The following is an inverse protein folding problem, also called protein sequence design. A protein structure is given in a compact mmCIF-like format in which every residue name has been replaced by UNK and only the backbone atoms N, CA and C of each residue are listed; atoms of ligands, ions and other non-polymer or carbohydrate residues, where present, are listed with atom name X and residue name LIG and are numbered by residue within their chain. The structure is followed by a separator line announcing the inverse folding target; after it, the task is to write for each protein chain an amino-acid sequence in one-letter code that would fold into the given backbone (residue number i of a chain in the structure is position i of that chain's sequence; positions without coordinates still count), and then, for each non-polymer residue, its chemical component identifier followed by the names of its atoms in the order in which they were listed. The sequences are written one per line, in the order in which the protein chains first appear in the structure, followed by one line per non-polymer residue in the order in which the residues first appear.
data_IF_850831985945
#
_entry.id   IF_850831985945
#
_cell.length_a   1.000
_cell.length_b   1.000
_cell.length_c   1.000
_cell.angle_alpha   90.00
_cell.angle_beta   90.00
_cell.angle_gamma   90.00
#
_symmetry.space_group_name_H-M   'P 1'
#
loop_
_entity.id
_entity.type
_entity.pdbx_description
1 polymer ?
#
# COMPACT_ATOMS: atom_id res chain seq x y z
N UNK A 1 8.76 -7.85 -19.07
CA UNK A 1 8.78 -7.15 -18.14
C UNK A 1 7.55 -6.79 -17.75
N UNK A 2 7.27 -7.60 -16.91
CA UNK A 2 5.87 -7.80 -15.72
C UNK A 2 5.88 -6.14 -15.45
N UNK A 3 5.00 -5.20 -16.10
CA UNK A 3 4.75 -3.64 -15.12
C UNK A 3 3.86 -4.65 -14.45
N UNK A 4 3.99 -4.13 -13.00
CA UNK A 4 3.11 -4.42 -11.92
C UNK A 4 2.75 -2.83 -11.64
N UNK A 5 1.40 -2.84 -11.68
CA UNK A 5 1.02 -1.54 -11.01
C UNK A 5 1.59 -0.77 -9.44
N UNK A 6 2.28 0.30 -9.23
CA UNK A 6 2.62 0.89 -8.27
C UNK A 6 0.98 1.40 -7.31
N UNK A 7 0.48 1.17 -6.33
CA UNK A 7 -0.27 1.86 -5.56
C UNK A 7 0.53 2.97 -4.78
N UNK A 8 0.40 4.21 -4.67
CA UNK A 8 0.98 5.24 -4.26
C UNK A 8 -0.50 5.99 -3.67
N UNK A 9 0.07 5.87 -2.22
CA UNK A 9 -1.05 6.36 -1.12
C UNK A 9 -0.32 7.53 0.13
N UNK A 10 -0.58 8.34 0.37
CA UNK A 10 -0.15 9.75 1.11
C UNK A 10 -1.19 9.16 2.49
N UNK A 11 -0.84 8.43 3.54
CA UNK A 11 -1.29 7.66 4.46
C UNK A 11 -0.79 7.86 6.34
N UNK A 12 0.41 8.08 5.83
CA UNK A 12 1.52 8.56 6.97
C UNK A 12 1.60 10.22 7.12
N UNK A 13 1.74 10.87 8.23
CA UNK A 13 2.61 12.11 8.22
C UNK A 13 4.34 12.05 7.32
N UNK A 14 4.11 13.51 6.92
CA UNK A 14 5.51 13.63 6.56
C UNK A 14 6.33 13.09 7.14
N UNK A 15 6.40 13.17 8.39
CA UNK A 15 7.72 12.79 9.43
C UNK A 15 7.97 10.99 9.13
N UNK A 16 7.42 10.37 8.83
CA UNK A 16 7.16 8.72 8.42
C UNK A 16 8.18 9.10 7.17
N UNK A 17 9.45 9.24 7.21
CA UNK A 17 10.57 9.04 5.97
C UNK A 17 10.98 8.07 4.99
N UNK A 18 10.45 6.34 6.05
CA UNK A 18 10.90 5.08 5.52
C UNK A 18 9.87 3.89 5.90
N UNK A 19 10.37 3.07 5.31
CA UNK A 19 9.43 1.46 5.67
C UNK A 19 10.10 0.88 6.99
N UNK A 20 11.18 1.67 7.65
CA UNK A 20 11.69 0.96 8.79
C UNK A 20 10.54 1.55 9.99
N UNK A 21 10.59 2.38 9.89
CA UNK A 21 9.25 3.34 10.80
C UNK A 21 8.40 2.44 11.35
N UNK A 22 8.00 2.44 12.50
CA UNK A 22 7.24 1.63 13.38
C UNK A 22 5.28 1.84 12.63
N UNK A 23 5.32 2.34 12.22
CA UNK A 23 3.82 2.77 11.38
C UNK A 23 4.21 2.42 10.11
N UNK A 24 4.64 2.48 9.08
CA UNK A 24 5.06 1.90 7.92
C UNK A 24 5.20 0.22 8.49
N UNK A 25 6.23 -0.11 8.91
CA UNK A 25 6.22 -1.78 9.54
C UNK A 25 5.03 -2.21 9.93
N UNK A 26 4.45 -1.57 10.83
CA UNK A 26 2.74 -1.87 11.02
C UNK A 26 1.74 -2.37 9.97
N UNK A 27 1.53 -1.19 9.02
CA UNK A 27 1.31 -1.42 8.03
C UNK A 27 1.35 -2.38 6.73
N UNK A 28 2.58 -2.34 6.60
CA UNK A 28 3.58 -3.53 5.63
C UNK A 28 2.86 -4.99 6.49
N UNK A 29 3.46 -5.28 7.49
CA UNK A 29 2.79 -6.28 8.14
C UNK A 29 1.49 -6.34 7.91
N UNK A 30 0.63 -5.53 7.95
CA UNK A 30 -1.14 -5.42 7.28
C UNK A 30 -1.46 -5.98 5.99
N UNK A 31 -0.77 -5.31 4.76
CA UNK A 31 -0.57 -5.80 3.70
C UNK A 31 -0.17 -7.13 3.37
N UNK A 32 1.22 -7.29 4.01
CA UNK A 32 1.30 -8.77 3.92
C UNK A 32 0.24 -9.84 4.50
N UNK A 33 -0.35 -9.79 5.20
CA UNK A 33 -1.54 -10.42 6.07
C UNK A 33 -2.62 -10.65 4.79
N UNK A 34 -2.79 -9.27 4.44
CA UNK A 34 -4.10 -9.12 3.61
C UNK A 34 -3.74 -10.46 2.42
N UNK A 35 -2.42 -10.06 1.87
CA UNK A 35 -1.64 -10.94 0.75
C UNK A 35 -1.61 -12.39 1.00
N UNK A 36 -1.39 -12.63 2.26
CA UNK A 36 -1.41 -14.03 2.36
C UNK A 36 -3.20 -14.09 2.78
N UNK A 37 -4.06 -13.82 3.36
CA UNK A 37 -5.47 -14.31 3.01
C UNK A 37 -5.83 -14.63 2.08
N UNK A 38 -5.41 -13.93 0.49
CA UNK A 38 -5.61 -13.74 -0.25
C UNK A 38 -4.57 -14.88 -1.41
N UNK A 39 -3.94 -15.31 -1.01
CA UNK A 39 -2.69 -15.90 -1.53
C UNK A 39 -1.92 -15.55 -2.53
N UNK A 40 -1.55 -13.95 -2.66
CA UNK A 40 -0.62 -12.88 -2.65
C UNK A 40 0.79 -13.06 -2.01
N UNK A 41 1.12 -11.97 -3.03
CA UNK A 41 2.83 -11.39 -1.84
C UNK A 41 3.10 -9.87 -2.01
N UNK A 42 3.38 -9.38 -1.36
CA UNK A 42 3.78 -8.15 -1.63
C UNK A 42 5.68 -7.87 -2.33
N UNK A 43 5.23 -7.18 -3.92
CA UNK A 43 6.76 -6.95 -4.18
C UNK A 43 7.41 -6.02 -4.35
N UNK A 44 6.22 -4.94 -3.86
CA UNK A 44 6.89 -3.83 -3.71
C UNK A 44 6.88 -2.95 -2.52
N UNK A 45 7.37 -2.64 -1.67
CA UNK A 45 6.59 -1.44 -0.24
C UNK A 45 8.12 -0.36 0.06
N UNK A 46 7.82 0.87 -0.51
CA UNK A 46 8.52 2.01 -0.29
C UNK A 46 8.06 3.27 0.79
N UNK A 47 8.31 4.03 1.31
CA UNK A 47 7.85 4.95 1.70
C UNK A 47 8.67 6.14 1.85
N UNK A 48 8.42 7.33 1.27
CA UNK A 48 8.66 8.52 0.97
C UNK A 48 8.08 9.61 1.61
N UNK A 49 8.40 10.33 2.62
CA UNK A 49 7.54 11.79 3.55
C UNK A 49 6.11 11.40 3.58
N UNK A 50 5.99 10.31 4.70
CA UNK A 50 4.75 9.95 4.71
C UNK A 50 3.94 9.32 3.58
N UNK A 51 4.49 9.31 2.08
CA UNK A 51 3.63 8.81 1.06
C UNK A 51 4.13 7.25 1.34
N UNK A 52 3.30 6.53 1.25
CA UNK A 52 3.49 4.94 1.07
C UNK A 52 3.02 4.14 -0.58
N UNK A 53 4.45 3.70 -1.25
CA UNK A 53 4.21 3.17 -2.46
C UNK A 53 4.85 1.44 -2.44
N UNK A 54 3.11 0.74 -2.28
CA UNK A 54 3.07 -0.79 -2.79
C UNK A 54 2.49 -1.52 -4.06
N UNK A 55 3.38 -2.29 -4.19
CA UNK A 55 2.66 -3.67 -5.15
C UNK A 55 2.53 -4.48 -4.85
N UNK A 56 1.41 -4.98 -5.27
CA UNK A 56 1.35 -6.81 -5.25
C UNK A 56 1.48 -7.55 -6.55
N UNK A 57 1.70 -9.39 -6.37
CA UNK A 57 1.86 -9.46 -7.68
C UNK A 57 0.37 -9.88 -8.25
N UNK A 58 -0.59 -9.91 -8.24
CA UNK A 58 -1.51 -9.51 -7.89
C UNK A 58 -3.03 -8.33 -8.40
N UNK A 59 -3.23 -8.17 -9.94
CA UNK A 59 -3.99 -7.31 -9.93
C UNK A 59 -5.16 -6.99 -9.43
N UNK A 60 -6.02 -7.95 -9.12
CA UNK A 60 -7.34 -8.24 -8.53
C UNK A 60 -7.23 -7.56 -6.97
N UNK A 61 -6.21 -7.94 -6.12
CA UNK A 61 -5.70 -7.63 -4.75
C UNK A 61 -5.69 -6.00 -5.26
N UNK A 62 -4.47 -5.34 -5.67
CA UNK A 62 -4.03 -3.91 -5.77
C UNK A 62 -6.03 -3.72 -5.96
N UNK A 63 -6.62 -3.68 -7.16
CA UNK A 63 -7.62 -3.47 -8.03
C UNK A 63 -8.80 -3.18 -6.29
N UNK A 64 -8.48 -4.27 -5.42
CA UNK A 64 -9.67 -4.48 -4.28
C UNK A 64 -9.00 -3.33 -3.17
N UNK A 65 -7.66 -3.55 -3.02
CA UNK A 65 -6.96 -1.99 -1.76
C UNK A 65 -7.44 -0.79 -2.20
N UNK A 66 -7.15 -0.15 -3.57
CA UNK A 66 -7.54 1.13 -4.44
C UNK A 66 -8.88 1.39 -3.84
N UNK A 67 -10.06 0.68 -4.03
CA UNK A 67 -11.29 0.33 -4.03
C UNK A 67 -11.53 1.19 -2.45
N UNK A 68 -10.94 0.25 -1.52
CA UNK A 68 -11.22 0.54 -0.07
C UNK A 68 -10.58 2.16 0.02
N UNK A 69 -9.39 2.66 -0.06
CA UNK A 69 -8.95 3.83 -0.02
C UNK A 69 -9.80 4.82 -0.86
N UNK A 70 -10.48 4.38 -2.33
CA UNK A 70 -11.00 5.38 -3.03
C UNK A 70 -12.61 5.91 -2.32
N UNK A 71 -12.96 4.61 -1.67
CA UNK A 71 -14.32 4.68 -0.67
C UNK A 71 -14.25 5.51 0.63
N UNK A 72 -13.33 5.05 1.55
CA UNK A 72 -12.95 6.30 2.18
C UNK A 72 -12.25 7.73 2.00
N UNK A 73 -11.49 7.87 1.18
CA UNK A 73 -11.13 9.20 0.37
C UNK A 73 -12.45 10.40 0.37
N UNK A 74 -12.03 11.51 1.11
CA UNK A 74 -12.80 12.67 1.15
C UNK A 74 -13.50 12.71 -0.05
N UNK A 75 -14.84 13.06 -0.68
CA UNK A 75 -15.60 13.13 -1.76
C UNK A 75 -15.03 14.58 -1.84
N UNK A 76 -14.15 14.69 -2.94
CA UNK A 76 -14.02 16.46 -3.37
C UNK A 76 -15.19 16.26 -4.05
N UNK A 77 -16.56 17.15 -3.29
CA UNK A 77 -17.40 17.21 -3.69
C UNK A 77 -17.11 18.62 -4.57
#
# INVERSE_FOLDING_TARGET
MESYGVIEVDLFSEEVGDADHPEAVRFREMLEDVAAEHGCFLIYFEVEKGTVEFAFDSDELMAKILRIFEDGGPRKA
#
